data_IF_097451598308
#
_entry.id   IF_097451598308
#
_cell.length_a   1.000
_cell.length_b   1.000
_cell.length_c   1.000
_cell.angle_alpha   90.00
_cell.angle_beta   90.00
_cell.angle_gamma   90.00
#
_symmetry.space_group_name_H-M   'P 1'
#
loop_
_entity.id
_entity.type
_entity.pdbx_description
1 polymer ?
#
# COMPACT_ATOMS: atom_id res chain seq x y z
N UNK A 1 11.84 10.52 11.36
CA UNK A 1 10.02 10.65 10.70
C UNK A 1 9.49 11.51 11.28
N UNK A 2 8.28 12.78 10.81
CA UNK A 2 7.79 13.38 11.23
C UNK A 2 6.82 12.81 12.51
N UNK A 3 6.46 13.32 13.24
CA UNK A 3 4.84 13.06 14.30
C UNK A 3 3.71 13.20 13.54
N UNK A 4 3.49 13.72 12.60
CA UNK A 4 2.11 13.33 11.81
C UNK A 4 2.26 12.46 10.62
N UNK A 5 3.80 11.70 10.07
CA UNK A 5 3.72 10.74 9.45
C UNK A 5 3.31 9.12 10.13
N UNK A 6 3.75 10.02 11.30
CA UNK A 6 3.69 8.21 12.73
C UNK A 6 2.05 8.17 12.44
N UNK A 7 1.33 9.03 13.04
CA UNK A 7 0.16 8.86 13.15
C UNK A 7 -0.81 8.79 12.03
N UNK A 8 -0.26 8.94 10.99
CA UNK A 8 -0.97 8.48 9.61
C UNK A 8 -0.55 6.89 9.53
N UNK A 9 0.92 6.72 9.52
CA UNK A 9 0.68 5.45 9.71
C UNK A 9 -0.06 3.86 10.69
N UNK A 10 0.13 4.57 11.50
CA UNK A 10 -0.54 4.06 12.91
C UNK A 10 -2.22 4.05 12.41
N UNK A 11 -3.06 4.94 11.92
CA UNK A 11 -4.38 5.24 11.64
C UNK A 11 -4.67 4.15 10.45
N UNK A 12 -3.30 3.96 9.57
CA UNK A 12 -3.61 3.12 8.48
C UNK A 12 -3.80 1.31 9.09
N UNK A 13 -3.15 1.40 9.67
CA UNK A 13 -2.97 -0.28 10.43
C UNK A 13 -3.99 -0.12 11.06
N UNK A 14 -4.68 0.20 11.65
CA UNK A 14 -5.81 0.20 12.01
C UNK A 14 -7.01 -0.31 11.22
N UNK A 15 -6.91 0.39 10.27
CA UNK A 15 -8.01 0.47 9.24
C UNK A 15 -7.75 -0.99 8.68
N UNK A 16 -6.70 -1.55 8.20
CA UNK A 16 -5.93 -2.69 8.12
C UNK A 16 -6.64 -3.69 8.84
N UNK A 17 -6.02 -3.63 10.27
CA UNK A 17 -7.01 -4.11 11.10
C UNK A 17 -8.66 -4.60 11.15
N UNK A 18 -9.16 -3.34 10.83
CA UNK A 18 -10.63 -3.52 10.93
C UNK A 18 -11.03 -4.35 9.90
N UNK A 19 -9.98 -4.25 8.64
CA UNK A 19 -11.08 -5.28 7.21
C UNK A 19 -10.59 -6.23 7.50
N UNK A 20 -9.09 -6.57 7.99
CA UNK A 20 -8.50 -8.39 8.20
C UNK A 20 -8.97 -9.03 9.38
N UNK A 21 -10.20 -8.60 9.86
CA UNK A 21 -11.21 -9.48 10.77
C UNK A 21 -10.07 -9.33 12.28
N UNK A 22 -9.99 -8.02 12.79
CA UNK A 22 -8.70 -7.94 14.29
C UNK A 22 -7.76 -8.33 14.11
N UNK A 23 -6.77 -9.15 13.16
CA UNK A 23 -5.54 -9.56 13.15
C UNK A 23 -4.48 -8.70 13.35
N UNK A 24 -4.09 -7.95 14.18
CA UNK A 24 -3.83 -6.58 14.28
C UNK A 24 -2.16 -7.25 13.58
N UNK A 25 -1.13 -8.29 14.24
CA UNK A 25 -0.03 -8.79 13.75
C UNK A 25 -0.30 -8.99 12.33
N UNK A 26 -1.11 -9.37 11.58
CA UNK A 26 -1.20 -9.41 10.43
C UNK A 26 -1.64 -8.36 9.58
N UNK A 27 -2.03 -7.39 9.43
CA UNK A 27 -2.00 -6.04 9.52
C UNK A 27 -1.03 -5.22 8.99
N UNK A 28 -0.49 -5.24 10.64
CA UNK A 28 1.19 -5.23 10.41
C UNK A 28 1.76 -5.49 9.21
N UNK A 29 1.78 -6.95 9.57
CA UNK A 29 2.86 -7.36 8.15
C UNK A 29 2.68 -7.31 7.21
N UNK A 30 1.01 -6.91 6.63
CA UNK A 30 0.69 -6.41 5.27
C UNK A 30 0.96 -5.13 5.14
N UNK A 31 0.67 -4.29 5.98
CA UNK A 31 1.31 -2.70 5.89
C UNK A 31 2.93 -2.43 5.87
N UNK A 32 3.69 -3.25 6.14
CA UNK A 32 5.17 -3.28 6.00
C UNK A 32 5.53 -3.63 4.61
N UNK A 33 4.63 -5.05 3.93
CA UNK A 33 5.35 -5.41 2.69
C UNK A 33 4.99 -4.11 1.60
N UNK A 34 3.55 -3.73 2.18
CA UNK A 34 3.15 -2.86 1.16
C UNK A 34 3.50 -1.35 0.95
N UNK A 35 4.56 -0.93 2.11
CA UNK A 35 5.26 -0.11 2.40
C UNK A 35 7.10 -0.33 2.06
N UNK A 36 7.10 -1.55 2.12
CA UNK A 36 8.48 -1.87 1.25
C UNK A 36 8.57 -1.36 -0.51
N UNK A 37 7.11 -2.18 -0.88
CA UNK A 37 6.67 -2.17 -2.64
C UNK A 37 6.69 -0.27 -3.07
N UNK A 38 6.20 0.54 -1.96
CA UNK A 38 5.87 1.78 -1.71
C UNK A 38 7.40 2.29 -2.46
N UNK A 39 8.15 2.08 -1.26
CA UNK A 39 9.71 2.70 -0.87
C UNK A 39 10.50 2.19 -2.61
N UNK A 40 10.43 1.44 -2.93
CA UNK A 40 10.81 0.47 -4.15
C UNK A 40 9.84 1.25 -5.79
N UNK A 41 9.36 1.82 -5.86
CA UNK A 41 8.39 2.54 -6.74
C UNK A 41 8.66 3.55 -6.09
N UNK A 42 8.79 4.46 -5.31
CA UNK A 42 9.70 5.75 -4.93
C UNK A 42 10.36 6.38 -5.27
N UNK A 43 11.73 5.05 -5.33
CA UNK A 43 13.37 5.00 -5.78
C UNK A 43 12.82 4.81 -7.36
N UNK A 44 12.21 3.91 -7.79
CA UNK A 44 12.78 3.82 -9.49
C UNK A 44 12.20 4.54 -9.99
N UNK A 45 10.59 5.02 -10.05
CA UNK A 45 9.57 6.13 -10.44
C UNK A 45 9.80 7.55 -10.19
N UNK A 46 10.21 7.79 -8.93
CA UNK A 46 10.32 9.57 -8.44
C UNK A 46 8.85 9.64 -7.58
N UNK A 47 7.81 8.60 -7.82
CA UNK A 47 7.01 8.70 -7.12
C UNK A 47 6.92 9.21 -5.33
N UNK A 48 6.46 10.22 -4.63
CA UNK A 48 6.30 10.61 -3.40
C UNK A 48 6.11 9.52 -3.06
N UNK A 49 6.93 8.77 -1.69
CA UNK A 49 6.56 8.01 -0.85
C UNK A 49 5.15 7.51 -0.35
N UNK A 50 4.77 8.82 0.19
CA UNK A 50 3.17 8.69 0.79
C UNK A 50 2.07 8.25 -0.33
N UNK A 51 2.47 8.92 -1.42
CA UNK A 51 1.20 8.97 -2.25
C UNK A 51 1.58 7.04 -2.88
N UNK A 52 2.29 6.83 -3.27
CA UNK A 52 3.06 5.52 -3.15
C UNK A 52 2.50 4.57 -2.58
N UNK A 53 2.76 4.77 -1.49
CA UNK A 53 1.69 3.90 0.02
C UNK A 53 0.20 4.22 0.05
N UNK A 54 -0.07 5.20 -0.14
CA UNK A 54 -1.81 5.14 -0.16
C UNK A 54 -2.50 4.12 -1.26
N UNK A 55 -1.83 4.53 -2.57
CA UNK A 55 -2.25 3.58 -3.57
C UNK A 55 -2.21 2.11 -3.47
N UNK A 56 -1.12 2.11 -2.71
CA UNK A 56 -1.07 0.48 -2.51
C UNK A 56 -1.86 0.08 -1.46
N UNK A 57 -2.02 0.80 -0.14
CA UNK A 57 -3.21 0.73 0.43
C UNK A 57 -4.78 0.31 0.18
N UNK A 58 -5.11 1.36 -0.54
CA UNK A 58 -6.48 1.59 -1.51
C UNK A 58 -6.59 0.60 -2.57
N UNK A 59 -5.36 0.22 -3.29
CA UNK A 59 -5.08 -1.37 -4.46
C UNK A 59 -5.78 -2.28 -3.56
N UNK A 60 -5.09 -2.98 -2.58
CA UNK A 60 -4.87 -3.93 -1.61
C UNK A 60 -6.29 -4.02 -0.50
N UNK A 61 -6.70 -2.88 -0.12
CA UNK A 61 -8.46 -2.82 -0.15
C UNK A 61 -9.29 -3.04 -0.48
N UNK A 62 -9.15 -2.80 -1.63
CA UNK A 62 -10.46 -2.85 -2.87
C UNK A 62 -10.08 -4.14 -3.17
N UNK A 63 -9.28 -4.90 -3.48
CA UNK A 63 -9.16 -6.02 -3.69
C UNK A 63 -9.38 -6.90 -3.01
N UNK A 64 -9.02 -7.44 -2.36
CA UNK A 64 -8.99 -7.85 -0.56
C UNK A 64 -10.69 -8.14 -0.07
N UNK A 65 -11.54 -6.93 -0.46
CA UNK A 65 -13.03 -7.02 -0.03
C UNK A 65 -13.52 -7.90 -1.20
N UNK A 66 -13.00 -7.94 -2.30
CA UNK A 66 -13.77 -9.00 -3.10
C UNK A 66 -13.08 -10.68 -2.98
N UNK A 67 -11.68 -10.67 -2.92
CA UNK A 67 -11.34 -12.13 -3.13
C UNK A 67 -11.12 -12.70 -1.96
N UNK A 68 -10.91 -11.68 -0.60
CA UNK A 68 -10.99 -11.92 0.58
C UNK A 68 -9.81 -12.73 0.81
N UNK A 69 -8.68 -12.81 0.26
CA UNK A 69 -7.23 -12.69 -0.06
C UNK A 69 -6.37 -12.50 -0.09
N UNK A 70 -5.47 -12.25 0.87
CA UNK A 70 -4.61 -11.02 1.02
C UNK A 70 -3.20 -11.47 -0.30
N UNK A 71 -3.30 -12.54 -0.42
CA UNK A 71 -2.12 -12.92 -1.52
C UNK A 71 -2.20 -12.14 -2.90
N UNK A 72 -3.74 -12.36 -3.33
CA UNK A 72 -4.21 -11.95 -4.52
C UNK A 72 -4.06 -10.34 -4.53
N UNK A 73 -4.71 -9.91 -3.09
CA UNK A 73 -5.00 -8.71 -2.90
C UNK A 73 -3.50 -7.54 -3.06
N UNK A 74 -2.50 -8.69 -2.07
CA UNK A 74 -1.01 -7.50 -2.51
C UNK A 74 -0.39 -7.52 -3.65
N UNK A 75 -0.60 -8.97 -4.84
CA UNK A 75 -0.06 -8.72 -5.74
C UNK A 75 -1.26 -7.87 -7.18
N UNK A 76 -2.00 -7.53 -6.56
CA UNK A 76 -3.07 -6.81 -7.55
C UNK A 76 -2.28 -5.13 -6.81
N UNK A 77 -2.36 -5.07 -5.64
CA UNK A 77 -1.43 -3.46 -5.20
C UNK A 77 -0.22 -3.45 -6.08
N UNK A 78 0.69 -4.48 -6.08
CA UNK A 78 2.13 -4.11 -6.65
C UNK A 78 1.91 -3.93 -7.81
N UNK A 79 0.91 -4.83 -8.95
CA UNK A 79 0.76 -3.92 -10.46
C UNK A 79 -0.04 -3.04 -10.33
N UNK A 80 -0.66 -1.81 -9.08
CA UNK A 80 -1.33 -0.62 -9.51
C UNK A 80 -0.35 0.02 -9.31
N UNK A 81 0.94 0.04 -8.46
CA UNK A 81 2.03 0.62 -8.19
C UNK A 81 2.82 1.25 -9.76
N UNK A 82 3.11 -0.29 -10.12
CA UNK A 82 3.68 -0.56 -11.73
C UNK A 82 3.26 0.35 -12.51
N UNK A 83 1.97 0.35 -12.94
CA UNK A 83 1.04 1.44 -13.74
C UNK A 83 1.17 2.79 -13.54
N UNK A 84 0.94 2.93 -12.04
CA UNK A 84 1.50 4.49 -11.53
C UNK A 84 2.92 4.76 -12.08
N UNK A 85 3.67 4.00 -12.47
CA UNK A 85 5.40 4.13 -12.60
C UNK A 85 5.51 4.41 -14.18
N UNK A 86 4.59 3.52 -15.02
CA UNK A 86 4.21 3.52 -16.21
C UNK A 86 3.47 4.85 -16.90
N UNK A 87 2.56 5.42 -16.33
CA UNK A 87 2.02 5.94 -16.32
C UNK A 87 2.83 7.52 -16.50
N UNK A 88 3.94 7.53 -15.22
CA UNK A 88 4.76 8.46 -14.90
C UNK A 88 5.54 9.04 -15.78
N UNK A 89 5.80 8.29 -16.39
CA UNK A 89 6.85 8.17 -17.67
C UNK A 89 6.68 8.40 -19.20
N UNK A 90 4.98 7.73 -19.40
CA UNK A 90 4.68 8.02 -20.50
C UNK A 90 3.99 9.59 -20.66
N UNK A 91 4.37 10.21 -20.24
CA UNK A 91 3.71 11.76 -20.42
C UNK A 91 4.72 12.70 -20.50
N UNK A 92 5.66 12.71 -21.72
CA UNK A 92 6.79 13.20 -22.25
C UNK A 92 5.94 13.15 -23.79
#
# INVERSE_FOLDING_TARGET
>A
MTRAAHALFEAEIVRLTEHLGGRTDHARFVFDDLAAEAGHASRIHGAPFCLALRSAITAFELDFVHSRDAAIAHTAACARLEVLALLSRGGK
#
